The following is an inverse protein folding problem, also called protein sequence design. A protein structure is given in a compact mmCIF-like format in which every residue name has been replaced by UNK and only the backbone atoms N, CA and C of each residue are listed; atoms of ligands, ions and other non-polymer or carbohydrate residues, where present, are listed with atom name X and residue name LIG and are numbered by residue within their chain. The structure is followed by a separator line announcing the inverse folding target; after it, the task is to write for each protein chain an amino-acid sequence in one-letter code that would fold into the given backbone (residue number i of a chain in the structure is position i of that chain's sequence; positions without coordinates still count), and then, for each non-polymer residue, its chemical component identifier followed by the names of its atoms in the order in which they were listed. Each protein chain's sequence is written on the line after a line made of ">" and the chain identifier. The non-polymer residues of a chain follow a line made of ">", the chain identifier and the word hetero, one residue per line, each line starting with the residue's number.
data_IF_942161981965
#
_entry.id   IF_942161981965
#
_cell.length_a   1.000
_cell.length_b   1.000
_cell.length_c   1.000
_cell.angle_alpha   90.00
_cell.angle_beta   90.00
_cell.angle_gamma   90.00
#
_symmetry.space_group_name_H-M   'P 1'
#
loop_
_entity.id
_entity.type
_entity.pdbx_description
1 polymer ?
#
# COMPACT_ATOMS: atom_id res chain seq x y z
N UNK A 1 -36.88 -18.85 26.58
CA UNK A 1 -36.85 -18.14 25.46
C UNK A 1 -35.50 -17.92 24.92
N UNK A 2 -34.67 -17.56 24.28
CA UNK A 2 -33.57 -17.33 23.75
C UNK A 2 -33.08 -16.11 23.60
N UNK A 3 -32.05 -16.05 23.98
CA UNK A 3 -31.86 -14.13 24.25
C UNK A 3 -31.76 -13.47 22.55
N UNK A 4 -31.19 -14.31 21.63
CA UNK A 4 -32.14 -13.54 20.62
C UNK A 4 -33.08 -13.05 19.88
N UNK A 5 -34.23 -13.81 20.82
CA UNK A 5 -35.45 -13.40 20.49
C UNK A 5 -36.20 -12.37 21.13
N UNK A 6 -35.55 -12.05 21.91
CA UNK A 6 -36.08 -10.90 23.11
C UNK A 6 -35.13 -9.75 22.47
N UNK A 7 -34.02 -9.43 21.75
CA UNK A 7 -33.37 -8.66 21.21
C UNK A 7 -34.14 -8.36 20.06
N UNK A 8 -34.51 -9.28 19.06
CA UNK A 8 -34.94 -9.17 17.58
C UNK A 8 -36.61 -8.16 17.63
N UNK A 9 -37.28 -8.84 18.69
CA UNK A 9 -38.71 -8.14 19.54
C UNK A 9 -38.17 -6.98 19.70
N UNK A 10 -37.22 -6.47 20.94
CA UNK A 10 -36.99 -5.04 21.01
C UNK A 10 -36.41 -3.95 19.73
N UNK A 11 -35.62 -4.87 18.80
CA UNK A 11 -35.57 -4.11 17.73
C UNK A 11 -36.68 -3.73 16.75
N UNK A 12 -37.74 -4.52 16.65
CA UNK A 12 -38.93 -4.42 16.07
C UNK A 12 -39.87 -3.19 16.49
N UNK A 13 -39.89 -3.35 17.78
CA UNK A 13 -40.98 -2.39 18.48
C UNK A 13 -39.67 -0.85 18.40
N UNK A 14 -38.24 -0.85 18.60
CA UNK A 14 -37.90 0.11 18.50
C UNK A 14 -37.83 1.06 17.19
N UNK A 15 -37.89 -0.15 15.76
CA UNK A 15 -38.86 0.69 14.77
C UNK A 15 -39.81 1.39 14.66
N UNK A 16 -40.91 0.23 15.03
CA UNK A 16 -42.23 0.83 14.94
C UNK A 16 -42.55 2.33 15.55
N UNK A 17 -41.91 2.37 16.61
CA UNK A 17 -42.05 3.54 17.34
C UNK A 17 -41.07 4.50 16.71
N UNK A 18 -39.89 4.46 16.03
CA UNK A 18 -39.47 5.62 15.46
C UNK A 18 -40.18 6.04 13.84
N UNK A 19 -40.74 5.00 13.37
CA UNK A 19 -41.82 5.07 12.00
C UNK A 19 -43.15 6.21 12.63
N UNK A 20 -43.28 5.82 13.64
CA UNK A 20 -44.67 6.24 14.58
C UNK A 20 -44.31 7.67 14.44
N UNK A 21 -43.16 8.00 15.02
CA UNK A 21 -42.36 9.11 15.71
C UNK A 21 -42.41 10.30 13.70
N UNK A 22 -41.77 9.62 13.49
CA UNK A 22 -41.45 10.40 11.73
C UNK A 22 -43.16 10.84 11.00
N UNK A 23 -43.70 9.62 10.94
CA UNK A 23 -45.54 9.98 10.96
C UNK A 23 -46.13 11.66 11.62
N UNK A 24 -45.58 11.10 12.65
CA UNK A 24 -46.03 12.35 13.85
C UNK A 24 -45.59 13.52 12.97
N UNK A 25 -43.95 13.84 13.28
CA UNK A 25 -43.28 14.78 12.77
C UNK A 25 -43.68 15.13 11.76
N UNK A 26 -43.96 14.25 10.36
CA UNK A 26 -44.02 14.56 9.38
C UNK A 26 -45.92 15.44 8.98
N UNK A 27 -46.87 15.26 10.31
CA UNK A 27 -47.54 15.69 10.61
C UNK A 27 -47.96 16.95 11.53
N UNK A 28 -46.99 17.16 11.93
CA UNK A 28 -46.47 18.58 12.73
C UNK A 28 -46.07 19.37 11.88
N UNK A 29 -45.59 18.72 10.94
CA UNK A 29 -44.77 19.69 9.52
C UNK A 29 -45.59 20.26 9.01
N UNK A 30 -46.65 19.82 8.45
CA UNK A 30 -48.23 19.69 7.65
C UNK A 30 -49.05 21.20 8.23
N UNK A 31 -49.13 20.77 9.94
CA UNK A 31 -49.82 21.85 10.72
C UNK A 31 -49.22 23.22 10.59
N UNK A 32 -47.64 22.81 10.55
CA UNK A 32 -46.75 24.16 10.52
C UNK A 32 -47.17 25.32 9.61
N UNK A 33 -47.53 24.66 8.18
CA UNK A 33 -47.81 25.23 7.57
C UNK A 33 -49.07 25.53 7.16
N UNK A 34 -50.14 25.34 8.04
CA UNK A 34 -51.89 25.94 8.01
C UNK A 34 -51.42 26.98 8.83
N UNK A 35 -50.81 27.14 10.10
CA UNK A 35 -50.58 27.96 11.28
C UNK A 35 -50.05 29.14 10.93
N UNK A 36 -48.71 28.76 9.75
CA UNK A 36 -48.22 30.38 9.67
C UNK A 36 -48.92 31.21 8.55
N UNK A 37 -50.12 30.46 7.85
CA UNK A 37 -50.66 31.75 7.75
C UNK A 37 -52.03 32.32 8.43
N UNK A 38 -52.36 32.11 9.37
CA UNK A 38 -53.85 32.48 10.34
C UNK A 38 -52.51 34.07 10.98
N UNK A 39 -51.52 34.09 11.09
CA UNK A 39 -51.05 35.53 11.37
C UNK A 39 -51.67 35.86 12.47
N UNK A 40 -51.94 35.40 13.73
CA UNK A 40 -51.78 35.51 14.74
C UNK A 40 -50.91 35.73 15.89
N UNK A 41 -51.08 36.42 17.54
CA UNK A 41 -49.90 36.09 18.13
C UNK A 41 -49.61 35.12 18.73
N UNK A 42 -51.10 34.00 19.28
CA UNK A 42 -50.93 32.82 19.14
C UNK A 42 -50.21 31.45 18.53
N UNK A 43 -50.45 32.03 17.42
CA UNK A 43 -50.34 30.92 15.94
C UNK A 43 -48.48 30.99 16.29
N UNK A 44 -48.04 32.32 16.30
CA UNK A 44 -46.85 32.84 16.71
C UNK A 44 -45.77 31.92 17.73
N UNK A 45 -46.39 31.81 18.51
CA UNK A 45 -46.35 31.16 19.86
C UNK A 45 -45.94 29.70 19.65
N UNK A 46 -47.31 29.25 19.21
CA UNK A 46 -47.05 27.60 18.88
C UNK A 46 -46.30 27.39 17.57
N UNK A 47 -45.70 28.44 16.66
CA UNK A 47 -44.86 27.35 15.96
C UNK A 47 -43.47 27.93 16.71
N UNK A 48 -43.30 28.98 17.44
CA UNK A 48 -41.76 28.70 18.34
C UNK A 48 -41.66 27.64 19.14
N UNK A 49 -42.80 27.23 19.91
CA UNK A 49 -43.18 26.39 20.63
C UNK A 49 -42.46 24.92 20.01
N UNK A 50 -43.05 24.55 18.90
CA UNK A 50 -43.08 23.90 17.78
C UNK A 50 -41.71 23.49 17.16
N UNK A 51 -40.87 24.93 16.98
CA UNK A 51 -39.44 24.51 16.67
C UNK A 51 -38.54 24.41 17.94
N UNK A 52 -38.69 24.70 19.24
CA UNK A 52 -37.95 24.96 20.21
C UNK A 52 -38.19 23.25 20.25
N UNK A 53 -38.98 22.29 20.23
CA UNK A 53 -39.20 20.96 20.41
C UNK A 53 -38.71 20.27 19.21
N UNK A 54 -39.30 20.74 18.18
CA UNK A 54 -37.88 19.84 16.49
C UNK A 54 -36.34 20.37 17.43
N UNK A 55 -36.22 21.36 17.99
CA UNK A 55 -34.28 21.27 18.39
C UNK A 55 -34.29 20.78 19.35
N UNK A 56 -34.89 19.70 20.14
CA UNK A 56 -34.53 18.97 21.21
C UNK A 56 -33.75 17.68 20.67
N UNK A 57 -32.71 17.88 21.33
CA UNK A 57 -31.63 16.66 20.99
C UNK A 57 -32.46 15.70 21.76
N UNK A 58 -32.35 14.37 21.58
CA UNK A 58 -32.71 12.69 21.66
C UNK A 58 -31.98 12.67 22.64
N UNK A 59 -32.25 11.74 24.21
CA UNK A 59 -31.53 11.18 25.15
C UNK A 59 -30.60 10.35 24.11
N UNK A 60 -29.14 10.53 23.60
CA UNK A 60 -28.77 9.69 22.94
C UNK A 60 -27.07 10.43 21.95
N UNK A 61 -27.84 11.88 21.83
CA UNK A 61 -26.67 12.41 20.86
C UNK A 61 -25.55 12.37 21.96
N UNK A 62 -25.23 11.58 23.57
CA UNK A 62 -24.01 12.39 23.95
C UNK A 62 -22.52 12.45 23.42
N UNK A 63 -22.41 13.34 23.01
CA UNK A 63 -21.01 13.52 21.95
C UNK A 63 -20.91 13.21 20.80
N UNK A 64 -21.32 13.82 19.40
CA UNK A 64 -20.96 12.75 18.22
C UNK A 64 -19.51 12.88 17.75
N UNK A 65 -18.50 12.17 18.56
CA UNK A 65 -17.02 12.33 18.08
C UNK A 65 -16.75 12.70 16.93
N UNK A 66 -15.97 14.07 16.77
CA UNK A 66 -15.38 14.35 15.02
C UNK A 66 -15.27 13.47 14.47
N UNK A 67 -14.93 12.10 14.59
CA UNK A 67 -15.06 11.01 13.04
C UNK A 67 -16.60 10.58 12.66
N UNK A 68 -17.44 10.85 13.82
CA UNK A 68 -19.05 10.43 13.31
C UNK A 68 -19.39 11.67 12.80
N UNK A 69 -19.11 12.66 12.99
CA UNK A 69 -19.53 14.61 12.45
C UNK A 69 -19.28 14.20 11.05
N UNK A 70 -17.68 13.50 10.84
CA UNK A 70 -17.29 13.73 9.21
C UNK A 70 -17.75 12.41 8.44
N UNK A 71 -18.05 11.50 9.24
CA UNK A 71 -18.31 10.06 8.41
C UNK A 71 -20.29 10.84 8.03
N UNK A 72 -20.82 11.16 8.75
CA UNK A 72 -22.42 11.82 8.51
C UNK A 72 -22.33 12.57 7.11
N UNK A 73 -21.06 13.83 7.46
CA UNK A 73 -20.94 14.64 6.33
C UNK A 73 -20.60 14.45 5.20
N UNK A 74 -19.57 13.51 5.07
CA UNK A 74 -19.58 12.37 3.69
C UNK A 74 -20.41 11.77 3.59
N UNK A 75 -21.55 10.98 4.12
CA UNK A 75 -22.67 10.17 3.93
C UNK A 75 -23.35 11.47 3.19
N UNK A 76 -23.61 12.52 4.00
CA UNK A 76 -24.46 13.30 3.00
C UNK A 76 -24.11 13.65 1.20
N UNK A 77 -22.71 14.00 1.42
CA UNK A 77 -22.00 14.24 -0.55
C UNK A 77 -22.16 12.66 -0.88
N UNK A 78 -22.43 12.11 -0.39
CA UNK A 78 -22.40 10.83 -1.14
C UNK A 78 -24.01 10.43 -1.63
N UNK A 79 -24.68 10.65 -0.97
CA UNK A 79 -26.33 11.12 -1.50
C UNK A 79 -26.50 12.00 -2.13
N UNK A 80 -26.27 13.01 -2.45
CA UNK A 80 -26.17 14.21 -3.08
C UNK A 80 -25.71 13.98 -4.63
N UNK A 81 -24.66 12.93 -4.28
CA UNK A 81 -23.42 12.39 -5.57
C UNK A 81 -24.92 11.23 -6.51
N UNK A 82 -25.67 10.34 -5.68
CA UNK A 82 -26.27 9.51 -5.89
C UNK A 82 -27.49 9.91 -6.99
N UNK A 83 -27.91 11.06 -5.94
CA UNK A 83 -29.08 12.27 -6.72
C UNK A 83 -28.89 12.80 -7.95
N UNK A 84 -27.99 13.18 -8.02
CA UNK A 84 -27.36 13.59 -9.21
C UNK A 84 -27.29 12.47 -10.38
N UNK A 85 -26.59 11.61 -9.98
CA UNK A 85 -26.30 10.31 -11.11
C UNK A 85 -27.72 9.98 -11.49
N UNK A 86 -28.67 9.66 -10.70
CA UNK A 86 -30.10 9.67 -10.63
C UNK A 86 -30.90 9.76 -12.16
N UNK A 87 -30.41 11.37 -11.51
CA UNK A 87 -31.04 12.55 -12.60
C UNK A 87 -30.41 12.13 -13.60
N UNK A 88 -28.76 11.83 -13.68
CA UNK A 88 -28.43 11.12 -15.62
C UNK A 88 -29.28 9.76 -15.76
N UNK A 89 -30.25 9.57 -15.13
CA UNK A 89 -30.32 8.11 -15.83
C UNK A 89 -29.77 7.38 -14.79
N UNK A 90 -28.44 6.82 -14.39
CA UNK A 90 -27.62 6.37 -14.19
C UNK A 90 -28.32 5.48 -13.11
N UNK A 91 -29.10 4.30 -12.65
CA UNK A 91 -29.75 3.64 -11.93
C UNK A 91 -29.42 2.10 -12.07
N UNK A 92 -29.89 1.42 -10.95
CA UNK A 92 -29.85 0.09 -10.98
C UNK A 92 -28.87 -0.86 -10.67
N UNK A 93 -27.91 -0.53 -9.86
CA UNK A 93 -26.94 -1.08 -9.39
C UNK A 93 -27.38 -2.13 -8.52
N UNK A 94 -28.54 -2.34 -8.10
CA UNK A 94 -28.39 -3.31 -6.74
C UNK A 94 -29.36 -4.17 -7.87
N UNK A 95 -29.83 -3.94 -8.74
CA UNK A 95 -30.22 -5.34 -10.05
C UNK A 95 -28.98 -6.76 -9.94
N UNK A 96 -29.71 -7.92 -10.17
CA UNK A 96 -29.34 -8.90 -10.46
C UNK A 96 -28.22 -9.05 -11.22
N UNK A 97 -28.86 -8.14 -12.52
CA UNK A 97 -27.96 -8.51 -13.82
C UNK A 97 -26.23 -7.61 -13.85
N UNK A 98 -26.58 -7.20 -12.59
CA UNK A 98 -25.26 -6.33 -12.24
C UNK A 98 -24.36 -6.90 -11.91
N UNK A 99 -22.91 -7.25 -12.46
CA UNK A 99 -22.58 -7.72 -11.55
C UNK A 99 -21.36 -7.19 -11.04
N UNK A 100 -20.78 -7.92 -9.87
CA UNK A 100 -20.07 -7.28 -8.55
C UNK A 100 -18.58 -7.05 -9.13
N UNK A 101 -17.80 -7.81 -10.27
CA UNK A 101 -16.70 -7.42 -10.77
C UNK A 101 -17.19 -5.88 -11.84
N UNK A 102 -18.07 -5.67 -12.11
CA UNK A 102 -18.31 -4.56 -13.08
C UNK A 102 -18.48 -3.02 -12.02
N UNK A 103 -18.72 -3.39 -10.95
CA UNK A 103 -19.03 -2.34 -10.23
C UNK A 103 -17.72 -2.33 -9.32
N UNK A 104 -16.57 -3.26 -8.93
CA UNK A 104 -15.38 -2.94 -8.88
C UNK A 104 -14.46 -2.47 -9.81
N UNK A 105 -14.98 -3.01 -10.90
CA UNK A 105 -14.01 -2.50 -12.26
C UNK A 105 -14.33 -0.78 -12.47
N UNK A 106 -15.82 -0.49 -12.10
CA UNK A 106 -15.56 0.93 -12.16
C UNK A 106 -15.20 1.83 -10.96
N UNK A 107 -15.27 0.99 -9.63
CA UNK A 107 -14.33 1.53 -8.47
C UNK A 107 -12.94 2.03 -9.01
N UNK A 108 -12.42 0.93 -9.10
CA UNK A 108 -11.11 0.68 -9.39
C UNK A 108 -10.62 1.89 -10.69
N UNK A 109 -11.12 1.69 -11.52
CA UNK A 109 -11.45 2.98 -12.75
C UNK A 109 -11.69 4.40 -12.23
N UNK A 110 -11.94 4.67 -10.97
CA UNK A 110 -12.10 6.12 -10.49
C UNK A 110 -10.64 6.54 -10.12
N UNK A 111 -10.01 5.06 -9.17
CA UNK A 111 -8.68 5.78 -8.59
C UNK A 111 -7.73 6.75 -9.45
N UNK A 112 -7.51 6.88 -10.22
CA UNK A 112 -6.53 7.93 -11.18
C UNK A 112 -6.98 8.80 -11.89
N UNK A 113 -8.53 9.43 -11.39
CA UNK A 113 -9.29 10.39 -12.18
C UNK A 113 -9.02 12.08 -11.97
N UNK A 114 -8.54 11.76 -10.41
CA UNK A 114 -7.69 13.06 -10.22
C UNK A 114 -8.79 13.97 -9.84
N UNK A 115 -9.85 14.20 -9.81
CA UNK A 115 -11.41 15.24 -10.30
C UNK A 115 -12.18 15.73 -8.97
N UNK A 116 -12.56 16.48 -8.47
CA UNK A 116 -13.26 16.92 -7.61
C UNK A 116 -14.70 16.00 -7.78
N UNK A 117 -15.05 15.71 -6.68
CA UNK A 117 -16.03 14.87 -6.33
C UNK A 117 -15.52 13.16 -6.51
N UNK A 118 -14.37 12.67 -6.71
CA UNK A 118 -14.23 11.56 -7.04
C UNK A 118 -13.81 10.47 -5.92
N UNK A 119 -13.21 11.13 -4.55
CA UNK A 119 -13.60 10.82 -3.10
C UNK A 119 -15.13 10.65 -2.99
N UNK A 120 -16.63 10.49 -2.99
CA UNK A 120 -17.57 10.14 -2.90
C UNK A 120 -18.29 9.35 -4.39
N UNK A 121 -17.51 9.33 -5.77
CA UNK A 121 -17.42 8.01 -6.19
C UNK A 121 -17.27 6.84 -6.17
N UNK A 122 -15.43 6.83 -5.79
CA UNK A 122 -14.95 5.67 -5.26
C UNK A 122 -15.73 4.81 -3.72
N UNK A 123 -16.50 5.75 -3.20
CA UNK A 123 -16.98 5.78 -1.66
C UNK A 123 -18.18 5.14 -1.66
N UNK A 124 -19.33 5.20 -3.11
CA UNK A 124 -20.60 5.23 -3.23
C UNK A 124 -20.37 3.52 -4.43
N UNK A 125 -19.31 3.55 -4.93
CA UNK A 125 -18.89 2.14 -5.31
C UNK A 125 -18.55 0.74 -4.54
N UNK A 126 -18.00 1.70 -3.70
CA UNK A 126 -17.22 0.65 -2.25
C UNK A 126 -18.60 -0.03 -1.13
N UNK A 127 -19.39 1.38 -1.58
CA UNK A 127 -20.95 1.14 -0.32
C UNK A 127 -21.48 0.27 -1.25
N UNK A 128 -21.75 0.32 -2.54
CA UNK A 128 -22.72 -0.43 -3.41
C UNK A 128 -22.12 -2.09 -3.53
N UNK A 129 -20.78 -2.56 -3.46
CA UNK A 129 -20.10 -3.03 -3.14
C UNK A 129 -20.47 -4.11 -2.29
N UNK A 130 -20.50 -3.76 -0.56
CA UNK A 130 -20.79 -3.92 0.44
C UNK A 130 -21.90 -4.49 0.76
N UNK A 131 -23.21 -3.18 0.33
CA UNK A 131 -24.74 -3.76 0.06
C UNK A 131 -24.83 -5.28 -0.33
N UNK A 132 -23.75 -5.35 -1.59
CA UNK A 132 -24.33 -6.39 -2.22
C UNK A 132 -23.56 -8.17 -1.52
N UNK A 133 -22.69 -7.55 -0.84
CA UNK A 133 -21.78 -8.65 -0.05
C UNK A 133 -20.93 -9.39 -0.81
N UNK A 134 -20.29 -8.80 -1.88
CA UNK A 134 -19.52 -8.51 -2.91
C UNK A 134 -18.24 -9.21 -2.13
N UNK A 135 -17.60 -10.36 -2.45
CA UNK A 135 -16.26 -10.88 -2.31
C UNK A 135 -15.12 -10.17 -2.52
N UNK A 136 -14.48 -10.07 -1.84
CA UNK A 136 -13.37 -9.13 -1.46
C UNK A 136 -12.37 -8.75 -2.77
N UNK A 137 -12.29 -10.33 -3.02
CA UNK A 137 -10.98 -10.30 -4.38
C UNK A 137 -11.79 -9.75 -5.69
N UNK A 138 -13.04 -9.47 -5.63
CA UNK A 138 -13.32 -8.79 -6.82
C UNK A 138 -12.66 -6.88 -7.63
N UNK A 139 -12.08 -6.79 -5.93
CA UNK A 139 -11.37 -5.50 -6.12
C UNK A 139 -10.24 -5.90 -6.61
N UNK A 140 -9.35 -6.98 -6.05
CA UNK A 140 -8.02 -7.59 -6.57
C UNK A 140 -8.44 -7.79 -7.94
N UNK A 141 -9.16 -8.62 -8.88
CA UNK A 141 -8.96 -8.65 -9.63
C UNK A 141 -9.32 -7.73 -10.96
N UNK A 142 -10.39 -6.86 -10.49
CA UNK A 142 -10.50 -5.50 -11.28
C UNK A 142 -9.01 -4.60 -11.09
N UNK A 143 -8.43 -4.50 -10.24
CA UNK A 143 -6.62 -3.84 -10.04
C UNK A 143 -5.86 -4.18 -11.02
N UNK A 144 -5.91 -5.54 -10.93
CA UNK A 144 -4.99 -6.65 -12.15
C UNK A 144 -5.58 -6.17 -12.73
N UNK A 145 -6.97 -6.24 -13.70
CA UNK A 145 -6.87 -5.74 -14.86
C UNK A 145 -6.82 -4.88 -15.47
N UNK A 146 -6.83 -3.45 -14.68
CA UNK A 146 -6.94 -2.71 -14.94
C UNK A 146 -5.15 -2.18 -15.06
N UNK A 147 -4.12 -2.86 -14.53
CA UNK A 147 -3.08 -2.75 -14.49
C UNK A 147 -2.32 -3.84 -15.87
N UNK A 148 -2.96 -4.39 -16.51
CA UNK A 148 -2.77 -5.29 -17.85
C UNK A 148 -3.53 -4.41 -19.12
N UNK A 149 -4.34 -3.57 -18.79
CA UNK A 149 -4.89 -2.75 -19.81
C UNK A 149 -4.05 -1.66 -19.87
N UNK A 150 -3.25 -0.86 -19.11
CA UNK A 150 -2.42 -0.14 -18.79
C UNK A 150 -0.78 -0.10 -19.52
N UNK A 151 -0.80 -1.37 -19.43
CA UNK A 151 0.37 -2.11 -19.88
C UNK A 151 0.39 -2.06 -21.61
N UNK A 152 -0.92 -2.89 -22.16
CA UNK A 152 -1.42 -2.85 -23.28
C UNK A 152 -1.54 -1.62 -24.09
N UNK A 153 -1.74 -0.68 -23.29
CA UNK A 153 -2.20 0.82 -24.23
C UNK A 153 -0.46 1.36 -24.23
N UNK A 154 0.67 0.95 -23.78
CA UNK A 154 1.84 1.50 -23.97
C UNK A 154 2.29 0.94 -25.08
N UNK A 155 1.88 -0.33 -25.52
CA UNK A 155 2.39 -1.13 -26.72
C UNK A 155 2.19 -0.68 -27.70
N UNK A 156 1.06 -0.47 -28.16
CA UNK A 156 0.10 -0.14 -29.49
C UNK A 156 0.28 1.18 -29.97
N UNK A 157 1.30 2.27 -29.25
CA UNK A 157 1.33 3.52 -29.48
C UNK A 157 2.84 3.72 -29.95
N UNK A 158 3.17 3.45 -30.78
CA UNK A 158 4.87 3.85 -32.04
C UNK A 158 4.91 3.49 -32.93
N UNK A 159 5.24 4.68 -34.29
CA UNK A 159 4.79 4.65 -35.59
C UNK A 159 6.05 4.30 -36.04
N UNK A 160 6.47 3.02 -36.63
CA UNK A 160 7.23 2.30 -36.90
C UNK A 160 9.04 3.23 -37.21
N UNK A 161 10.03 3.03 -36.57
CA UNK A 161 11.03 3.61 -37.48
C UNK A 161 12.32 2.98 -37.42
N UNK A 162 12.73 2.00 -38.66
CA UNK A 162 13.81 1.85 -39.04
C UNK A 162 15.19 1.03 -37.66
N UNK A 163 15.57 0.17 -37.92
CA UNK A 163 16.14 -0.52 -37.02
C UNK A 163 18.06 0.18 -37.40
N UNK A 164 18.40 0.91 -35.90
CA UNK A 164 19.54 0.89 -35.35
C UNK A 164 19.85 0.05 -34.27
N UNK A 165 21.19 -0.46 -34.42
CA UNK A 165 21.15 -1.64 -33.10
C UNK A 165 21.04 -0.82 -31.96
N UNK A 166 19.84 -0.88 -31.09
CA UNK A 166 19.58 -0.11 -29.75
C UNK A 166 20.27 -0.35 -28.50
N UNK A 167 21.28 0.39 -28.16
CA UNK A 167 22.02 0.39 -26.70
C UNK A 167 20.87 -0.31 -25.89
N UNK A 168 20.55 -1.14 -25.14
CA UNK A 168 19.71 -1.59 -24.34
C UNK A 168 19.83 -0.47 -23.46
N UNK A 169 18.84 0.56 -22.78
CA UNK A 169 19.17 1.57 -21.67
C UNK A 169 18.88 0.42 -20.91
N UNK A 170 20.04 0.58 -19.82
CA UNK A 170 20.20 -0.12 -18.42
C UNK A 170 18.86 0.24 -17.70
N UNK A 171 17.96 -0.73 -17.28
CA UNK A 171 17.13 -0.44 -15.95
C UNK A 171 17.64 -0.48 -14.76
N UNK A 172 17.13 0.75 -14.33
CA UNK A 172 17.49 0.51 -12.70
C UNK A 172 15.92 -0.03 -11.88
N UNK A 173 15.80 -0.42 -10.74
CA UNK A 173 15.10 -0.78 -9.92
C UNK A 173 15.31 -0.56 -8.51
N UNK A 174 14.17 -0.75 -7.53
CA UNK A 174 14.42 -0.11 -6.57
C UNK A 174 14.88 -1.40 -5.87
N UNK A 175 15.98 -1.93 -4.50
CA UNK A 175 15.73 -3.14 -3.36
C UNK A 175 16.20 -3.14 -2.55
N UNK A 176 14.83 -3.49 -0.96
CA UNK A 176 15.43 -3.61 0.39
C UNK A 176 16.06 -4.32 0.56
N UNK A 177 17.07 -4.04 2.08
CA UNK A 177 18.02 -4.99 2.88
C UNK A 177 17.74 -4.73 3.55
N UNK A 178 17.78 -5.66 5.38
CA UNK A 178 17.95 -5.60 6.35
C UNK A 178 19.39 -4.97 6.97
N UNK A 179 19.54 -4.38 8.05
CA UNK A 179 20.69 -3.72 8.53
C UNK A 179 21.81 -4.37 8.03
N UNK A 180 21.82 -5.73 8.71
CA UNK A 180 22.79 -6.85 8.46
C UNK A 180 23.25 -7.15 6.97
N UNK A 181 22.25 -7.43 6.34
CA UNK A 181 22.71 -6.98 4.86
C UNK A 181 23.21 -6.20 4.15
N UNK A 182 22.44 -5.13 4.23
CA UNK A 182 23.14 -3.63 3.93
C UNK A 182 24.98 -3.42 4.33
N UNK A 183 25.20 -4.10 5.72
CA UNK A 183 26.54 -3.89 6.11
C UNK A 183 27.30 -4.90 5.15
N UNK A 184 26.47 -6.19 4.57
CA UNK A 184 27.57 -7.26 3.80
C UNK A 184 27.48 -6.92 2.89
N UNK A 185 26.82 -5.98 2.03
CA UNK A 185 26.88 -5.26 0.60
C UNK A 185 27.93 -4.35 0.71
N UNK A 186 27.99 -3.84 1.57
CA UNK A 186 29.55 -2.32 1.92
C UNK A 186 30.76 -3.19 2.02
N UNK A 187 30.90 -4.22 2.47
CA UNK A 187 31.56 -5.09 2.61
C UNK A 187 31.98 -6.11 1.83
N UNK A 188 31.15 -6.06 0.49
CA UNK A 188 31.59 -7.02 -0.89
C UNK A 188 31.04 -8.21 -0.37
N UNK A 189 30.82 -8.79 0.88
CA UNK A 189 30.70 -10.03 0.83
C UNK A 189 28.90 -10.29 0.66
N UNK A 190 28.35 -9.80 0.54
CA UNK A 190 26.88 -10.11 0.06
C UNK A 190 26.82 -9.74 -1.88
N UNK A 191 26.92 -10.91 -2.45
CA UNK A 191 26.69 -10.96 -4.16
C UNK A 191 25.42 -11.48 -4.71
N UNK A 192 24.90 -12.16 -3.80
CA UNK A 192 23.36 -12.79 -4.05
C UNK A 192 22.49 -12.49 -3.21
N UNK A 193 21.50 -12.71 -4.03
CA UNK A 193 19.70 -12.79 -2.88
C UNK A 193 19.01 -13.41 -3.27
N UNK A 194 18.67 -14.27 -2.52
CA UNK A 194 16.90 -14.82 -2.84
C UNK A 194 15.61 -14.30 -2.00
N UNK A 195 14.72 -14.34 -3.28
CA UNK A 195 13.51 -13.82 -3.17
C UNK A 195 12.14 -14.46 -3.15
N UNK A 196 11.22 -14.71 -2.64
CA UNK A 196 10.12 -15.49 -3.28
C UNK A 196 9.55 -15.51 -4.44
N UNK A 197 8.94 -16.40 -4.99
CA UNK A 197 8.40 -16.58 -6.02
C UNK A 197 6.80 -16.63 -5.46
N UNK A 198 6.45 -15.18 -5.64
CA UNK A 198 5.07 -15.12 -5.55
C UNK A 198 3.78 -16.06 -6.36
N UNK A 199 4.22 -16.73 -7.58
CA UNK A 199 3.12 -17.42 -8.59
C UNK A 199 4.05 -18.74 -8.64
N UNK A 200 3.65 -19.79 -8.26
CA UNK A 200 4.62 -21.19 -8.20
C UNK A 200 4.11 -21.59 -9.85
N UNK A 201 5.39 -22.09 -10.45
CA UNK A 201 4.96 -22.63 -11.94
C UNK A 201 3.40 -23.49 -11.55
N UNK A 202 2.62 -23.21 -12.46
CA UNK A 202 1.61 -24.12 -13.11
C UNK A 202 2.82 -25.23 -13.44
N UNK A 203 2.22 -26.16 -13.20
CA UNK A 203 2.57 -27.50 -13.31
C UNK A 203 1.27 -28.01 -14.31
N UNK A 204 1.48 -28.14 -15.85
CA UNK A 204 0.61 -29.52 -16.21
C UNK A 204 2.04 -31.04 -15.96
N UNK A 205 1.09 -32.23 -15.50
CA UNK A 205 1.83 -32.92 -15.29
C UNK A 205 3.29 -33.67 -16.31
N UNK A 206 4.09 -33.85 -16.07
CA UNK A 206 4.71 -35.30 -16.33
C UNK A 206 6.21 -35.50 -15.85
N UNK A 207 6.46 -36.96 -15.38
CA UNK A 207 7.69 -37.51 -15.19
C UNK A 207 9.13 -37.05 -14.88
N UNK A 208 9.73 -37.74 -13.87
CA UNK A 208 11.42 -38.00 -14.20
C UNK A 208 12.03 -37.91 -15.40
N UNK A 209 13.04 -37.26 -15.17
CA UNK A 209 14.32 -37.34 -16.06
C UNK A 209 15.61 -36.60 -15.58
N UNK A 210 16.74 -37.73 -14.89
CA UNK A 210 17.66 -37.30 -14.43
C UNK A 210 18.50 -36.38 -15.78
N UNK A 211 19.48 -35.23 -14.59
CA UNK A 211 20.71 -34.79 -14.90
C UNK A 211 20.46 -34.00 -16.39
N UNK A 212 19.94 -32.96 -16.42
CA UNK A 212 20.48 -31.44 -17.07
C UNK A 212 19.42 -30.49 -16.06
N UNK A 213 20.56 -29.08 -16.31
CA UNK A 213 18.88 -28.25 -15.32
C UNK A 213 17.72 -27.65 -15.92
N UNK A 214 16.92 -28.15 -15.27
CA UNK A 214 15.42 -28.02 -15.69
C UNK A 214 15.38 -26.62 -15.43
N UNK A 215 15.16 -26.51 -16.56
CA UNK A 215 14.04 -25.22 -16.86
C UNK A 215 12.40 -25.43 -16.52
N UNK A 216 12.09 -24.70 -15.52
CA UNK A 216 10.78 -25.10 -15.04
C UNK A 216 10.23 -24.38 -16.06
N UNK A 217 9.20 -25.48 -16.60
CA UNK A 217 7.64 -25.65 -17.18
C UNK A 217 7.05 -24.70 -16.80
N UNK A 218 6.64 -23.20 -17.34
CA UNK A 218 6.14 -22.11 -16.81
C UNK A 218 6.68 -20.45 -16.08
N UNK A 219 7.95 -20.47 -15.62
CA UNK A 219 8.38 -19.63 -14.89
C UNK A 219 10.08 -19.21 -16.12
N UNK A 220 9.64 -18.17 -16.63
CA UNK A 220 10.78 -18.13 -17.61
C UNK A 220 11.76 -16.57 -16.91
N UNK A 221 12.84 -17.04 -16.68
CA UNK A 221 14.03 -15.94 -16.16
C UNK A 221 13.83 -14.75 -16.76
N UNK A 222 13.07 -14.15 -17.99
CA UNK A 222 12.45 -13.15 -18.18
C UNK A 222 11.73 -12.35 -17.42
N UNK A 223 10.83 -13.01 -16.65
CA UNK A 223 10.01 -12.47 -15.99
C UNK A 223 10.34 -11.71 -14.41
N UNK A 224 11.55 -11.84 -13.95
CA UNK A 224 12.23 -11.59 -13.15
C UNK A 224 11.99 -10.59 -12.46
N UNK A 225 10.94 -9.71 -11.80
CA UNK A 225 11.00 -8.64 -10.85
C UNK A 225 11.77 -7.62 -11.09
N UNK A 226 12.91 -8.09 -10.82
CA UNK A 226 14.08 -7.16 -10.29
C UNK A 226 14.77 -7.13 -11.33
N UNK A 227 14.72 -8.02 -13.07
CA UNK A 227 15.51 -7.24 -13.75
C UNK A 227 16.41 -8.43 -14.16
N UNK A 228 16.96 -8.48 -15.38
CA UNK A 228 17.98 -9.25 -15.69
C UNK A 228 19.23 -8.65 -15.60
N UNK A 229 19.92 -10.00 -16.20
CA UNK A 229 21.81 -9.59 -16.19
C UNK A 229 22.06 -8.19 -17.19
N UNK A 230 22.71 -7.66 -16.74
CA UNK A 230 22.85 -6.07 -17.36
C UNK A 230 21.83 -4.91 -16.50
N UNK A 231 20.93 -5.31 -16.42
CA UNK A 231 19.98 -4.25 -15.38
C UNK A 231 21.04 -4.00 -14.18
N UNK A 232 20.16 -2.97 -13.48
CA UNK A 232 20.57 -2.52 -11.90
C UNK A 232 19.47 -1.95 -10.90
N UNK A 233 20.13 -2.37 -9.33
CA UNK A 233 19.45 -2.36 -8.65
C UNK A 233 20.06 -0.98 -7.89
N UNK A 234 19.26 -0.58 -6.82
CA UNK A 234 19.46 0.21 -6.19
C UNK A 234 19.00 0.08 -5.35
N UNK A 235 19.64 0.00 -3.48
CA UNK A 235 19.55 -0.67 -2.71
C UNK A 235 19.05 0.91 -2.04
N UNK A 236 17.80 0.24 -1.23
CA UNK A 236 17.33 1.31 -0.35
C UNK A 236 17.38 1.17 1.08
N UNK A 237 18.05 2.12 2.10
CA UNK A 237 18.44 2.57 3.08
C UNK A 237 17.67 2.86 4.12
N UNK A 238 17.82 2.83 5.50
CA UNK A 238 17.55 3.91 6.21
C UNK A 238 18.18 4.90 6.67
N UNK A 239 17.76 6.17 6.72
CA UNK A 239 18.34 7.65 6.13
C UNK A 239 17.87 8.74 6.32
N UNK A 240 18.68 9.38 6.42
CA UNK A 240 18.21 11.22 6.66
C UNK A 240 19.10 11.83 5.60
N UNK A 241 18.09 13.39 4.97
CA UNK A 241 18.84 14.26 4.79
C UNK A 241 20.12 15.09 5.51
N UNK A 242 21.20 15.02 5.08
CA UNK A 242 22.15 16.03 5.94
C UNK A 242 22.90 16.68 5.27
N UNK A 243 22.33 17.94 4.62
CA UNK A 243 23.27 18.62 3.53
C UNK A 243 24.40 19.13 4.74
N UNK A 244 25.64 18.54 4.47
CA UNK A 244 27.27 18.78 4.90
C UNK A 244 27.10 20.92 4.77
N UNK A 245 27.89 20.92 5.40
CA UNK A 245 28.28 22.50 5.83
C UNK A 245 28.69 23.27 4.35
N UNK A 246 28.09 24.48 4.14
CA UNK A 246 28.43 24.83 2.65
C UNK A 246 27.30 26.06 2.55
N UNK A 247 25.83 25.79 2.25
CA UNK A 247 25.34 26.20 1.58
C UNK A 247 24.41 27.02 2.08
N UNK A 248 24.36 28.66 1.34
CA UNK A 248 24.17 29.56 2.45
C UNK A 248 23.03 29.89 2.84
N UNK A 249 22.27 29.07 2.73
CA UNK A 249 20.48 28.47 3.27
C UNK A 249 20.83 27.83 4.85
N UNK A 250 21.89 26.70 4.70
CA UNK A 250 21.68 25.85 6.11
C UNK A 250 23.32 26.23 6.43
N UNK A 251 23.84 27.78 6.65
CA UNK A 251 25.43 28.20 7.35
C UNK A 251 24.78 28.15 8.67
N UNK A 252 23.99 28.04 9.28
CA UNK A 252 23.44 27.66 10.81
C UNK A 252 23.81 26.07 10.59
N UNK A 253 24.40 26.01 11.76
CA UNK A 253 24.98 24.07 12.04
C UNK A 253 23.71 23.49 12.98
N UNK A 254 22.69 24.53 12.76
CA UNK A 254 21.24 24.19 14.05
C UNK A 254 20.03 24.10 13.92
N UNK A 255 20.03 23.50 12.28
CA UNK A 255 19.12 23.25 11.92
C UNK A 255 18.97 21.50 11.51
N UNK A 256 18.42 20.54 12.91
CA UNK A 256 18.26 18.97 12.94
C UNK A 256 17.63 18.97 11.62
N UNK A 257 17.53 17.83 10.94
CA UNK A 257 16.27 17.49 9.57
C UNK A 257 14.94 17.19 10.57
N UNK A 258 15.01 17.05 11.70
CA UNK A 258 13.51 17.20 12.64
C UNK A 258 12.91 18.71 12.94
N UNK A 259 13.72 19.40 13.21
CA UNK A 259 13.83 21.22 13.07
C UNK A 259 13.04 21.30 11.15
N UNK A 260 14.19 20.82 10.16
CA UNK A 260 13.14 21.52 8.91
C UNK A 260 11.94 20.58 8.58
N UNK A 261 11.66 19.49 8.97
CA UNK A 261 10.46 18.83 9.09
C UNK A 261 9.28 19.75 9.83
N UNK A 262 9.63 20.25 11.21
CA UNK A 262 8.58 20.49 11.74
C UNK A 262 8.26 22.16 11.00
N UNK A 263 9.30 23.26 10.52
CA UNK A 263 9.09 23.97 9.74
C UNK A 263 8.15 24.13 8.28
N UNK A 264 7.53 22.30 8.22
CA UNK A 264 6.51 22.14 7.39
C UNK A 264 6.87 21.76 5.80
N UNK A 265 8.53 21.73 5.50
CA UNK A 265 9.20 21.64 4.47
C UNK A 265 8.95 20.00 4.33
N UNK A 266 8.99 19.97 3.36
CA UNK A 266 8.85 18.48 2.57
C UNK A 266 10.14 17.92 1.64
N UNK A 267 10.28 16.31 1.67
CA UNK A 267 11.44 15.84 1.21
C UNK A 267 11.64 16.34 -0.80
N UNK A 268 10.68 16.91 -1.39
CA UNK A 268 10.71 16.99 -2.09
C UNK A 268 11.19 18.67 -2.55
N UNK A 269 11.22 19.32 -1.35
CA UNK A 269 11.44 20.95 -0.82
C UNK A 269 13.40 20.92 -1.14
N UNK A 270 13.91 19.75 -0.37
CA UNK A 270 15.59 19.75 -0.83
C UNK A 270 15.90 20.20 -2.29
N UNK A 271 16.99 21.19 -2.14
CA UNK A 271 17.28 21.91 -3.35
C UNK A 271 18.11 20.83 -4.27
N UNK A 272 17.92 20.73 -5.71
CA UNK A 272 18.73 19.65 -6.41
C UNK A 272 19.94 19.98 -6.71
N UNK A 273 20.78 21.05 -6.07
CA UNK A 273 22.03 20.43 -5.89
C UNK A 273 22.46 20.26 -4.62
N UNK A 274 21.82 19.47 -3.70
CA UNK A 274 21.78 18.81 -2.06
C UNK A 274 21.29 17.70 -2.19
N UNK A 275 20.44 17.29 -3.98
CA UNK A 275 20.20 15.68 -3.50
C UNK A 275 21.13 14.49 -4.34
N UNK A 276 22.24 14.53 -3.47
CA UNK A 276 23.20 13.36 -3.23
C UNK A 276 23.94 13.13 -2.21
N UNK A 277 24.22 11.73 -2.62
CA UNK A 277 24.13 10.38 -1.50
C UNK A 277 25.24 10.74 -0.57
N UNK A 278 26.20 12.23 -0.91
CA UNK A 278 27.35 12.46 0.03
C UNK A 278 26.40 13.60 1.65
N UNK A 279 25.04 14.10 0.91
CA UNK A 279 24.36 14.89 1.80
C UNK A 279 23.43 14.11 2.70
N UNK A 280 23.38 12.69 2.73
CA UNK A 280 22.87 11.91 3.97
C UNK A 280 23.13 11.19 4.54
N UNK A 281 22.82 11.05 5.83
CA UNK A 281 23.45 10.13 6.71
C UNK A 281 22.45 8.62 6.71
N UNK A 282 23.39 7.69 6.46
CA UNK A 282 22.69 6.06 6.51
C UNK A 282 23.09 6.29 8.50
N UNK A 283 21.21 5.24 8.68
CA UNK A 283 21.39 4.57 10.15
C UNK A 283 22.76 3.82 10.29
N UNK A 284 23.56 3.36 9.36
CA UNK A 284 24.02 1.93 9.52
C UNK A 284 25.74 2.49 10.02
N UNK A 285 25.96 4.13 9.33
CA UNK A 285 27.22 4.55 9.78
C UNK A 285 27.45 4.73 11.37
N UNK A 286 25.72 5.36 11.42
CA UNK A 286 25.99 5.77 13.20
C UNK A 286 26.42 5.06 13.69
N UNK A 287 26.76 5.27 15.07
CA UNK A 287 27.09 4.42 16.20
C UNK A 287 26.59 5.53 17.32
N UNK A 288 25.69 4.82 18.23
CA UNK A 288 25.48 5.33 19.60
C UNK A 288 24.09 6.20 19.86
N UNK A 289 23.99 6.66 20.27
CA UNK A 289 22.94 7.57 20.63
C UNK A 289 21.39 7.85 20.00
N UNK A 290 22.32 8.00 18.58
CA UNK A 290 21.07 8.64 17.90
C UNK A 290 19.78 7.97 17.81
N UNK A 291 19.52 7.11 18.20
CA UNK A 291 18.30 5.86 18.30
C UNK A 291 16.90 7.29 18.46
N UNK A 292 17.38 8.69 19.17
CA UNK A 292 16.35 9.28 19.17
C UNK A 292 16.25 10.21 17.77
N UNK A 293 16.80 9.70 16.83
CA UNK A 293 16.93 10.70 15.34
C UNK A 293 15.38 10.12 14.73
N UNK A 294 14.81 10.94 14.17
CA UNK A 294 13.52 10.24 13.54
C UNK A 294 14.06 9.94 12.14
N UNK A 295 14.17 8.63 12.22
CA UNK A 295 14.78 8.27 10.24
C UNK A 295 13.90 7.96 9.38
N UNK A 296 14.08 8.29 8.35
CA UNK A 296 13.21 7.74 7.38
C UNK A 296 13.39 6.43 7.19
N UNK A 297 12.36 5.55 7.47
CA UNK A 297 12.07 3.98 6.61
C UNK A 297 12.87 4.25 5.02
N UNK A 298 13.67 2.78 4.93
CA UNK A 298 14.00 3.00 3.63
C UNK A 298 12.74 2.52 2.56
N UNK A 299 11.63 2.10 2.27
CA UNK A 299 10.97 2.30 1.99
C UNK A 299 10.34 3.49 1.12
N UNK A 300 11.03 4.85 2.04
CA UNK A 300 10.83 6.69 1.48
C UNK A 300 11.72 6.71 0.66
N UNK A 301 12.99 6.25 0.53
CA UNK A 301 13.94 6.36 0.01
C UNK A 301 13.85 6.88 -1.61
N UNK A 302 14.41 8.02 -1.99
CA UNK A 302 14.28 8.37 -3.13
C UNK A 302 15.62 8.36 -3.86
N UNK A 303 15.64 7.97 -5.31
CA UNK A 303 16.98 7.02 -5.79
C UNK A 303 18.08 8.15 -5.96
N UNK A 304 17.99 9.50 -5.68
CA UNK A 304 19.36 10.50 -5.47
C UNK A 304 19.80 10.49 -4.54
N UNK A 305 19.29 9.82 -2.73
CA UNK A 305 19.89 9.46 -1.65
C UNK A 305 20.50 8.02 -1.53
N UNK A 306 20.68 7.34 -2.77
CA UNK A 306 21.60 5.79 -2.99
C UNK A 306 22.95 6.07 -3.13
N UNK A 307 23.62 5.62 -2.60
CA UNK A 307 25.03 5.22 -2.47
C UNK A 307 25.67 4.03 -3.09
N UNK A 308 24.37 2.91 -2.94
CA UNK A 308 24.91 1.92 -3.57
C UNK A 308 23.86 0.72 -4.34
N UNK A 309 24.65 0.90 -5.44
CA UNK A 309 24.47 0.51 -6.77
C UNK A 309 24.76 -1.17 -7.17
N UNK A 310 24.10 -1.71 -7.54
CA UNK A 310 24.56 -3.18 -8.35
C UNK A 310 24.03 -3.34 -9.32
N UNK A 311 24.85 -3.71 -10.23
CA UNK A 311 24.44 -4.23 -11.55
C UNK A 311 24.01 -6.17 -11.58
N UNK A 312 23.14 -6.65 -12.30
CA UNK A 312 22.90 -8.11 -12.07
C UNK A 312 23.83 -8.49 -12.96
N UNK A 313 24.69 -9.75 -12.57
CA UNK A 313 25.27 -10.67 -13.48
C UNK A 313 24.62 -11.94 -13.92
N UNK A 314 23.55 -12.41 -13.14
CA UNK A 314 22.83 -13.82 -12.95
C UNK A 314 21.33 -13.65 -12.56
N UNK A 315 20.50 -14.59 -13.45
CA UNK A 315 19.61 -14.46 -12.58
C UNK A 315 19.00 -16.24 -13.02
N UNK A 316 18.12 -16.64 -11.56
CA UNK A 316 18.04 -17.75 -11.70
C UNK A 316 16.59 -18.31 -11.28
N UNK A 317 16.29 -19.38 -11.35
CA UNK A 317 15.40 -20.33 -9.86
C UNK A 317 15.59 -21.30 -9.82
N UNK A 318 15.56 -21.46 -8.32
CA UNK A 318 15.90 -22.61 -7.65
C UNK A 318 14.92 -22.83 -6.47
N UNK A 319 15.09 -24.04 -6.01
CA UNK A 319 14.67 -24.37 -4.64
C UNK A 319 15.39 -23.71 -3.50
N UNK A 320 14.84 -22.97 -2.45
CA UNK A 320 15.13 -22.48 -1.45
C UNK A 320 16.27 -23.35 -0.98
N UNK A 321 16.28 -24.87 -0.41
CA UNK A 321 16.92 -25.31 0.37
C UNK A 321 18.15 -26.15 -0.49
N UNK A 322 17.98 -25.63 -1.65
CA UNK A 322 18.95 -26.40 -2.20
C UNK A 322 20.15 -25.52 -2.37
N UNK A 323 20.59 -24.79 -1.25
CA UNK A 323 21.86 -23.71 -1.34
C UNK A 323 23.33 -24.53 -0.70
N UNK A 324 24.33 -24.02 -1.01
CA UNK A 324 25.15 -24.13 -1.50
C UNK A 324 26.10 -23.78 -0.21
N UNK A 325 27.23 -23.66 0.18
CA UNK A 325 27.75 -23.35 1.66
C UNK A 325 28.47 -22.40 1.22
N UNK A 326 28.62 -22.06 0.17
CA UNK A 326 29.39 -21.10 -0.93
C UNK A 326 28.47 -19.75 -1.73
N UNK A 327 27.24 -20.25 -1.32
CA UNK A 327 25.79 -19.24 -1.75
C UNK A 327 25.40 -18.73 -0.43
N UNK A 328 25.90 -19.80 0.58
CA UNK A 328 24.89 -18.73 2.17
C UNK A 328 26.12 -17.53 2.70
N UNK A 329 27.34 -18.31 1.99
CA UNK A 329 28.45 -17.05 2.08
C UNK A 329 28.07 -15.65 1.71
N UNK A 330 28.17 -16.21 0.07
CA UNK A 330 27.54 -14.81 -0.86
C UNK A 330 26.25 -14.11 -0.44
N UNK A 331 25.14 -14.93 0.39
CA UNK A 331 23.95 -14.35 0.80
C UNK A 331 24.40 -12.99 2.06
N UNK A 332 25.75 -13.05 2.27
CA UNK A 332 26.43 -12.33 3.55
C UNK A 332 25.87 -13.08 5.00
N UNK A 333 25.75 -14.17 5.12
CA UNK A 333 25.36 -14.77 5.98
C UNK A 333 26.36 -14.51 7.74
N UNK A 334 27.90 -14.63 6.94
CA UNK A 334 28.81 -14.18 8.03
C UNK A 334 28.84 -13.00 9.00
N UNK A 335 28.44 -11.93 8.01
CA UNK A 335 28.07 -10.66 8.53
C UNK A 335 26.90 -10.95 9.54
N UNK A 336 26.11 -11.44 9.93
CA UNK A 336 25.15 -11.53 11.04
C UNK A 336 25.53 -12.87 11.78
N UNK A 337 26.73 -13.34 12.18
CA UNK A 337 26.85 -14.37 12.37
C UNK A 337 26.63 -14.38 13.78
N UNK A 338 27.32 -13.01 14.49
CA UNK A 338 26.94 -13.18 15.55
C UNK A 338 25.51 -12.99 16.15
N UNK A 339 24.54 -12.59 15.79
CA UNK A 339 22.82 -12.30 15.64
C UNK A 339 22.28 -13.44 15.89
N UNK A 340 23.29 -14.50 14.71
CA UNK A 340 22.52 -15.52 14.42
C UNK A 340 22.81 -17.06 15.21
N UNK A 341 24.03 -16.55 15.84
CA UNK A 341 24.33 -17.60 16.66
C UNK A 341 25.38 -16.94 17.74
N UNK A 342 24.27 -16.44 18.68
CA UNK A 342 24.90 -15.43 19.75
C UNK A 342 25.73 -16.22 20.66
N UNK A 343 25.46 -18.03 20.99
CA UNK A 343 25.47 -18.83 21.75
C UNK A 343 27.23 -19.20 21.22
N UNK A 344 27.50 -19.16 20.24
CA UNK A 344 28.64 -19.82 19.55
C UNK A 344 28.85 -21.12 19.29
N UNK A 345 27.73 -21.92 18.74
CA UNK A 345 27.42 -23.22 18.80
C UNK A 345 28.13 -23.50 17.80
N UNK A 346 28.57 -22.73 16.86
CA UNK A 346 29.49 -22.85 15.71
C UNK A 346 28.40 -23.27 14.31
N UNK A 347 27.20 -23.16 13.99
CA UNK A 347 26.73 -23.60 12.81
C UNK A 347 27.09 -23.26 11.73
N UNK A 348 27.09 -24.10 10.90
CA UNK A 348 27.27 -24.02 9.33
C UNK A 348 26.72 -23.06 8.27
N UNK A 349 27.36 -22.62 7.54
CA UNK A 349 26.98 -21.61 6.88
C UNK A 349 25.56 -21.57 5.77
N UNK A 350 25.01 -22.81 5.93
CA UNK A 350 23.75 -23.21 5.61
C UNK A 350 22.72 -23.13 6.65
N UNK A 351 23.03 -23.54 7.63
CA UNK A 351 22.21 -23.71 9.23
C UNK A 351 22.51 -22.04 9.39
N UNK A 352 23.23 -21.10 8.92
CA UNK A 352 23.30 -19.65 9.48
C UNK A 352 22.32 -19.14 8.61
N UNK A 353 22.36 -19.46 7.26
CA UNK A 353 21.06 -18.99 5.99
C UNK A 353 19.82 -19.76 6.38
N UNK A 354 19.56 -20.65 7.23
CA UNK A 354 18.35 -21.53 7.27
C UNK A 354 17.65 -20.21 8.68
N UNK A 355 18.43 -19.79 9.39
CA UNK A 355 18.13 -18.93 10.57
C UNK A 355 17.99 -17.50 10.19
N UNK A 356 18.71 -17.29 8.87
CA UNK A 356 18.21 -15.97 8.57
C UNK A 356 17.10 -15.77 8.01
N UNK A 357 17.53 -17.09 7.11
CA UNK A 357 15.61 -16.83 6.01
C UNK A 357 14.46 -17.13 7.20
N UNK A 358 14.56 -17.89 8.21
CA UNK A 358 13.01 -17.64 9.07
C UNK A 358 13.34 -16.61 9.60
N UNK A 359 14.15 -15.99 10.34
CA UNK A 359 13.75 -14.67 11.04
C UNK A 359 13.08 -13.56 10.09
N UNK A 360 13.39 -13.97 8.88
CA UNK A 360 13.08 -12.94 7.86
C UNK A 360 11.21 -13.27 7.58
N UNK A 361 11.23 -14.58 6.98
CA UNK A 361 9.91 -15.18 6.33
C UNK A 361 9.08 -15.95 6.95
N UNK A 362 9.55 -16.35 8.06
CA UNK A 362 9.07 -17.31 9.43
C UNK A 362 9.22 -18.95 8.91
N UNK A 363 9.31 -19.69 9.85
CA UNK A 363 9.36 -21.22 9.83
C UNK A 363 8.27 -21.76 8.32
N UNK A 364 7.71 -21.46 8.69
CA UNK A 364 6.60 -21.57 7.38
C UNK A 364 7.10 -22.09 6.17
N UNK A 365 7.56 -21.10 5.88
CA UNK A 365 8.34 -20.70 4.49
C UNK A 365 9.32 -21.36 4.46
N UNK A 366 10.13 -22.08 4.88
CA UNK A 366 11.55 -22.68 5.09
C UNK A 366 11.27 -24.03 5.17
N UNK A 367 10.28 -24.77 5.85
CA UNK A 367 9.57 -26.03 5.73
C UNK A 367 8.94 -26.72 4.27
N UNK A 368 8.03 -25.59 3.64
CA UNK A 368 7.42 -25.83 2.39
C UNK A 368 9.11 -25.91 0.98
N UNK A 369 9.94 -25.17 1.21
CA UNK A 369 10.97 -25.37 0.18
C UNK A 369 10.68 -24.69 -1.03
N UNK A 370 10.11 -23.26 -0.97
CA UNK A 370 9.25 -22.81 -1.81
C UNK A 370 10.55 -22.50 -2.97
N UNK A 371 10.40 -21.82 -4.22
CA UNK A 371 10.75 -21.70 -5.62
C UNK A 371 11.11 -19.97 -5.16
N UNK A 372 12.16 -19.76 -5.73
CA UNK A 372 12.97 -18.57 -4.95
C UNK A 372 13.52 -18.03 -6.38
N UNK A 373 13.46 -16.94 -6.92
CA UNK A 373 14.55 -15.85 -7.63
C UNK A 373 15.92 -15.73 -6.90
N UNK A 374 16.98 -16.18 -7.72
CA UNK A 374 18.52 -15.96 -6.93
C UNK A 374 18.82 -14.75 -7.91
N UNK A 375 19.19 -13.60 -7.32
CA UNK A 375 19.76 -12.92 -8.21
C UNK A 375 21.31 -12.34 -7.62
N UNK A 376 22.30 -12.58 -8.93
CA UNK A 376 23.46 -12.29 -8.66
C UNK A 376 23.66 -11.42 -9.15
N UNK A 377 24.53 -10.44 -8.47
CA UNK A 377 24.89 -9.02 -8.51
C UNK A 377 26.70 -8.68 -7.98
N UNK A 378 27.05 -7.68 -8.93
CA UNK A 378 28.30 -7.14 -8.28
C UNK A 378 27.78 -5.69 -8.11
N UNK A 379 28.60 -4.79 -7.23
CA UNK A 379 28.78 -3.46 -6.63
C UNK A 379 29.39 -2.41 -7.61
N UNK A 380 28.38 -1.79 -8.34
CA UNK A 380 29.40 -0.47 -9.38
C UNK A 380 29.08 1.07 -8.77
N UNK A 381 30.56 1.48 -9.15
CA UNK A 381 29.98 2.88 -8.84
C UNK A 381 29.06 3.78 -9.34
N UNK A 382 28.49 4.42 -8.49
CA UNK A 382 27.07 5.08 -8.46
C UNK A 382 27.02 6.12 -9.65
#
# INVERSE_FOLDING_TARGET
>A
MSRTGARDKARRQLTETIAVWSDSVALLGKSRTLVGNVGTPDATQYLADLDAFCARLFPGQVHQHPDNLAVDNFAAAMKTKLAEARAKGLRGWSETRVQDRTLAEMLVGHIPKGNPGNFEDIANFAMMLHQRDAHPRELTFAYNAMLSTIATRRVQSGPGNTATPNTAMTKERPILFNGPMTHALLAGQKTVTRRLVETPPRTPHTELAEGRGVQTAGVHTDDCPYGQPGDRLWVRETWLPCPDAGHESWSNHTLSYSTWVRAGKKICDVPAALRKPRHCIYRIDVAGDYHRSKWRPNIHMPRWACRILLEITDVRVERLQDITPEQAIAEGVLSCRDHLDPDGIGYSEEELFSILWVSLNGHENWNVNPWVWVVEFKQVKP
#
